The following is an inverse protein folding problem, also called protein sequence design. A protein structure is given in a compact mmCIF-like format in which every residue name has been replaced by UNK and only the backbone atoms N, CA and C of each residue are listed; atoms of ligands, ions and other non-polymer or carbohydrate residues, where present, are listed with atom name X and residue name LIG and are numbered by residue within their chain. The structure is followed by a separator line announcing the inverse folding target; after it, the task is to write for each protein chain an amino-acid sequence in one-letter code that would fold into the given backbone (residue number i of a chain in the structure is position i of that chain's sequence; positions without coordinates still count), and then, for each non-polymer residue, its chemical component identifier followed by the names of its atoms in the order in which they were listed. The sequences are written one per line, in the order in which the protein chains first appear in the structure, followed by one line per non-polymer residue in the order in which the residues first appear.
data_IF_845414193217
#
_entry.id   IF_845414193217
#
_cell.length_a   1.000
_cell.length_b   1.000
_cell.length_c   1.000
_cell.angle_alpha   90.00
_cell.angle_beta   90.00
_cell.angle_gamma   90.00
#
_symmetry.space_group_name_H-M   'P 1'
#
loop_
_entity.id
_entity.type
_entity.pdbx_description
1 polymer ?
#
# COMPACT_ATOMS: atom_id res chain seq x y z
N UNK A 1 3.53 21.82 8.19
CA UNK A 1 3.51 21.47 9.41
C UNK A 1 2.07 21.11 9.61
N UNK A 2 2.94 19.69 9.03
CA UNK A 2 1.79 18.15 9.65
C UNK A 2 1.90 17.93 11.12
N UNK A 3 0.67 17.64 11.68
CA UNK A 3 0.62 17.41 12.79
C UNK A 3 0.97 15.81 12.76
N UNK A 4 2.17 15.20 13.17
CA UNK A 4 2.71 14.34 13.10
C UNK A 4 2.09 13.40 14.74
N UNK A 5 1.28 13.27 14.57
CA UNK A 5 -0.02 12.43 15.52
C UNK A 5 -0.02 10.75 15.28
N UNK A 6 0.49 10.47 15.92
CA UNK A 6 0.17 8.51 15.81
C UNK A 6 -0.60 8.53 16.86
N UNK A 7 -1.68 8.11 15.52
CA UNK A 7 -3.27 8.02 16.04
C UNK A 7 -3.13 6.99 17.33
N UNK A 8 -3.94 7.38 18.56
CA UNK A 8 -4.22 6.47 19.39
C UNK A 8 -5.51 5.26 18.82
N UNK A 9 -5.10 4.28 19.55
CA UNK A 9 -6.03 2.82 19.38
C UNK A 9 -7.46 3.05 20.00
N UNK A 10 -8.03 2.96 19.01
CA UNK A 10 -9.21 2.59 19.75
C UNK A 10 -9.70 0.91 18.88
N UNK A 11 -10.51 0.19 20.04
CA UNK A 11 -10.27 -1.18 20.04
C UNK A 11 -12.08 -1.34 19.59
N UNK A 12 -12.28 -1.78 18.61
CA UNK A 12 -13.79 -1.89 18.20
C UNK A 12 -13.36 -3.51 17.48
N UNK A 13 -14.51 -4.97 18.37
CA UNK A 13 -15.15 -5.57 17.70
C UNK A 13 -15.38 -5.72 16.20
N UNK A 14 -14.74 -6.47 15.26
CA UNK A 14 -15.24 -6.77 14.34
C UNK A 14 -15.89 -7.51 13.50
N UNK A 15 -16.70 -8.10 14.98
CA UNK A 15 -18.03 -9.13 14.12
C UNK A 15 -17.19 -10.17 13.60
N UNK A 16 -16.01 -10.55 13.41
CA UNK A 16 -15.59 -11.45 12.79
C UNK A 16 -14.78 -12.82 13.57
N UNK A 17 -15.42 -13.63 14.25
CA UNK A 17 -14.71 -14.66 15.47
C UNK A 17 -13.06 -15.01 14.93
N UNK A 18 -12.30 -14.80 13.94
CA UNK A 18 -10.89 -15.07 13.36
C UNK A 18 -10.54 -13.51 13.38
N UNK A 19 -10.99 -12.52 13.62
CA UNK A 19 -10.11 -11.30 14.18
C UNK A 19 -10.19 -10.70 15.24
N UNK A 20 -11.67 -11.20 16.43
CA UNK A 20 -11.78 -10.46 17.31
C UNK A 20 -10.85 -11.29 18.08
N UNK A 21 -10.28 -10.25 19.04
CA UNK A 21 -8.90 -10.76 20.30
C UNK A 21 -8.05 -10.81 19.51
N UNK A 22 -7.75 -9.44 18.41
CA UNK A 22 -6.22 -9.25 17.89
C UNK A 22 -6.38 -7.11 18.06
N UNK A 23 -5.06 -7.26 18.91
CA UNK A 23 -5.60 -5.59 18.95
C UNK A 23 -5.31 -5.05 17.35
N UNK A 24 -4.22 -5.85 17.12
CA UNK A 24 -3.79 -5.45 15.59
C UNK A 24 -4.74 -4.84 14.90
N UNK A 25 -5.74 -5.96 14.87
CA UNK A 25 -7.07 -6.10 13.44
C UNK A 25 -8.29 -4.70 14.34
N UNK A 26 -8.44 -5.33 16.11
CA UNK A 26 -9.61 -4.32 16.30
C UNK A 26 -9.34 -2.77 16.10
N UNK A 27 -7.70 -2.78 16.34
CA UNK A 27 -7.85 -0.55 16.44
C UNK A 27 -7.85 -0.04 14.86
N UNK A 28 -7.98 -0.96 14.01
CA UNK A 28 -8.15 -0.73 12.27
C UNK A 28 -9.64 -0.07 12.25
N UNK A 29 -9.97 1.17 11.30
CA UNK A 29 -11.22 1.30 11.07
C UNK A 29 -11.99 0.47 10.85
N UNK A 30 -13.47 0.27 11.06
CA UNK A 30 -14.24 -1.00 10.89
C UNK A 30 -14.26 -1.21 9.16
N UNK A 31 -14.83 -2.47 9.41
CA UNK A 31 -15.17 -3.06 7.70
C UNK A 31 -15.74 -2.19 7.00
N UNK A 32 -15.41 -1.10 6.09
CA UNK A 32 -16.25 -0.29 5.60
C UNK A 32 -17.06 -1.27 4.48
N UNK A 33 -18.47 -0.49 4.21
CA UNK A 33 -18.73 -0.83 3.27
C UNK A 33 -19.12 -0.09 1.69
N UNK A 34 -19.92 -0.59 0.46
CA UNK A 34 -19.23 0.34 -0.63
C UNK A 34 -19.33 1.82 -0.84
N UNK A 35 -20.53 1.51 0.44
CA UNK A 35 -20.88 3.16 0.25
C UNK A 35 -20.34 4.16 1.49
N UNK A 36 -19.28 3.64 1.90
CA UNK A 36 -18.53 4.20 3.09
C UNK A 36 -16.95 4.63 1.86
N UNK A 37 -17.19 3.57 1.79
CA UNK A 37 -15.73 3.54 0.87
C UNK A 37 -15.75 5.10 -0.59
N UNK A 38 -16.62 4.79 -0.91
CA UNK A 38 -17.02 5.48 -1.88
C UNK A 38 -17.47 7.20 -1.49
N UNK A 39 -17.79 7.35 0.12
CA UNK A 39 -18.02 8.84 0.88
C UNK A 39 -16.51 9.31 0.92
N UNK A 40 -15.56 8.19 1.38
CA UNK A 40 -14.23 8.74 1.88
C UNK A 40 -13.26 8.83 0.56
N UNK A 41 -12.87 7.95 0.12
CA UNK A 41 -12.55 8.23 -1.32
C UNK A 41 -12.68 9.28 -2.23
N UNK A 42 -13.87 9.44 -2.29
CA UNK A 42 -14.77 10.38 -3.20
C UNK A 42 -13.94 11.79 -2.90
N UNK A 43 -13.22 12.69 -3.66
CA UNK A 43 -13.15 14.24 -3.00
C UNK A 43 -14.19 15.39 -3.97
N UNK A 44 -14.76 15.92 -3.38
CA UNK A 44 -15.44 17.12 -4.13
C UNK A 44 -15.07 18.64 -3.35
N UNK A 45 -14.22 19.31 -4.05
CA UNK A 45 -13.68 20.23 -3.53
C UNK A 45 -14.71 21.40 -3.38
N UNK A 46 -14.66 22.30 -2.07
CA UNK A 46 -15.93 23.16 -2.09
C UNK A 46 -16.54 23.62 -3.73
N UNK A 47 -17.61 24.12 -3.86
CA UNK A 47 -18.09 24.74 -4.59
C UNK A 47 -17.64 26.40 -4.28
N UNK A 48 -17.39 27.15 -5.57
CA UNK A 48 -17.21 28.58 -5.47
C UNK A 48 -18.45 29.39 -4.89
N UNK A 49 -17.93 30.06 -3.57
CA UNK A 49 -19.07 31.14 -3.15
C UNK A 49 -19.19 32.22 -3.76
N UNK A 50 -20.03 33.20 -3.50
CA UNK A 50 -20.47 34.25 -4.38
C UNK A 50 -19.15 35.31 -4.36
N UNK A 51 -18.38 35.59 -3.21
CA UNK A 51 -16.97 36.42 -3.03
C UNK A 51 -16.09 35.72 -3.91
N UNK A 52 -16.17 34.33 -4.17
CA UNK A 52 -14.79 34.10 -5.25
C UNK A 52 -15.05 33.92 -6.27
N UNK A 53 -16.61 34.08 -6.98
CA UNK A 53 -17.01 34.29 -7.95
C UNK A 53 -17.24 35.63 -8.58
N UNK A 54 -16.89 37.02 -7.74
CA UNK A 54 -16.46 38.09 -7.47
C UNK A 54 -15.18 38.62 -7.75
N UNK A 55 -14.39 37.48 -7.41
CA UNK A 55 -12.66 38.00 -8.10
C UNK A 55 -12.57 38.34 -9.16
N UNK A 56 -11.04 39.19 -9.68
CA UNK A 56 -10.75 39.45 -10.68
C UNK A 56 -10.85 38.21 -11.44
N UNK A 57 -10.53 38.31 -12.79
CA UNK A 57 -10.95 37.16 -14.00
C UNK A 57 -9.63 36.03 -13.78
N UNK A 58 -8.24 36.87 -13.37
CA UNK A 58 -7.26 35.98 -13.20
C UNK A 58 -7.14 35.16 -11.74
N UNK A 59 -7.47 36.16 -10.75
CA UNK A 59 -8.11 35.25 -9.66
C UNK A 59 -8.89 33.78 -9.89
N UNK A 60 -10.06 34.23 -9.85
CA UNK A 60 -10.59 33.19 -10.56
C UNK A 60 -10.39 31.71 -11.40
N UNK A 61 -9.47 31.67 -12.33
CA UNK A 61 -8.63 31.08 -13.20
C UNK A 61 -7.99 30.26 -12.56
N UNK A 62 -7.22 30.44 -11.19
CA UNK A 62 -6.73 29.98 -10.33
C UNK A 62 -6.87 29.35 -9.24
N UNK A 63 -8.74 29.65 -8.75
CA UNK A 63 -9.54 28.35 -8.60
C UNK A 63 -10.08 27.22 -9.36
N UNK A 64 -9.79 27.40 -10.33
CA UNK A 64 -9.91 26.28 -11.64
C UNK A 64 -9.21 25.15 -10.90
N UNK A 65 -7.77 25.26 -10.34
CA UNK A 65 -6.57 24.49 -9.78
C UNK A 65 -7.14 23.29 -9.69
N UNK A 66 -8.40 23.81 -8.01
CA UNK A 66 -9.32 22.66 -7.20
C UNK A 66 -9.99 21.27 -7.76
N UNK A 67 -9.70 21.65 -9.13
CA UNK A 67 -10.40 20.63 -9.67
C UNK A 67 -9.24 19.12 -9.81
N UNK A 68 -8.60 19.49 -10.23
CA UNK A 68 -7.18 18.95 -10.12
C UNK A 68 -7.14 17.54 -8.64
N UNK A 69 -7.95 18.09 -7.37
CA UNK A 69 -8.33 17.55 -5.91
C UNK A 69 -9.25 16.68 -6.04
N UNK A 70 -10.45 16.56 -7.43
CA UNK A 70 -11.09 15.90 -7.45
C UNK A 70 -11.23 14.68 -7.40
N UNK A 71 -11.83 13.37 -7.05
CA UNK A 71 -11.96 12.04 -6.57
C UNK A 71 -13.20 11.38 -6.97
N UNK A 72 -13.06 10.62 -8.42
CA UNK A 72 -14.53 10.37 -8.54
C UNK A 72 -14.17 8.92 -8.60
N UNK A 73 -14.75 8.28 -7.41
CA UNK A 73 -14.84 6.84 -7.12
C UNK A 73 -15.19 6.14 -8.07
N UNK A 74 -14.68 4.86 -8.64
CA UNK A 74 -14.97 4.04 -9.05
C UNK A 74 -14.97 2.13 -8.69
N UNK A 75 -15.30 1.47 -9.75
CA UNK A 75 -15.78 0.07 -9.07
C UNK A 75 -14.06 -0.34 -8.76
N UNK A 76 -12.65 0.08 -9.50
CA UNK A 76 -11.86 -0.46 -8.86
C UNK A 76 -11.37 0.22 -7.36
N UNK A 77 -11.49 1.27 -7.07
CA UNK A 77 -11.64 1.82 -6.17
C UNK A 77 -12.18 0.93 -4.50
N UNK A 78 -13.32 0.36 -4.84
CA UNK A 78 -14.53 -0.60 -3.96
C UNK A 78 -13.32 -1.64 -4.05
N UNK A 79 -13.15 -2.47 -4.95
CA UNK A 79 -12.48 -3.67 -5.31
C UNK A 79 -10.89 -3.62 -5.00
N UNK A 80 -10.27 -2.53 -4.38
CA UNK A 80 -8.52 -2.44 -4.43
C UNK A 80 -8.93 -1.63 -2.60
N UNK A 81 -10.06 -1.47 -2.16
CA UNK A 81 -10.47 -1.27 -0.66
C UNK A 81 -10.93 -2.30 -0.12
N UNK A 82 -11.22 -3.65 -0.70
CA UNK A 82 -11.60 -4.82 0.14
C UNK A 82 -10.63 -5.35 -0.24
N UNK A 83 -10.03 -5.59 -0.74
CA UNK A 83 -8.32 -6.60 -1.39
C UNK A 83 -7.48 -6.24 -0.09
N UNK A 84 -7.61 -4.81 0.02
CA UNK A 84 -6.33 -3.89 0.87
C UNK A 84 -6.64 -4.37 2.65
N UNK A 85 -8.06 -4.48 2.56
CA UNK A 85 -9.11 -4.46 3.80
C UNK A 85 -8.54 -5.74 4.22
N UNK A 86 -8.49 -6.94 3.72
CA UNK A 86 -8.37 -8.38 4.14
C UNK A 86 -7.22 -8.50 3.97
N UNK A 87 -6.23 -8.20 3.15
CA UNK A 87 -4.45 -8.01 3.09
C UNK A 87 -3.73 -8.20 4.45
N UNK A 88 -4.28 -6.83 4.88
CA UNK A 88 -4.02 -5.96 6.01
C UNK A 88 -4.24 -7.21 7.25
N UNK A 89 -5.73 -7.24 7.41
CA UNK A 89 -6.37 -8.13 8.67
C UNK A 89 -6.05 -9.28 8.50
N UNK A 90 -5.92 -10.05 7.78
CA UNK A 90 -5.04 -11.40 7.36
C UNK A 90 -4.28 -11.43 7.88
N UNK A 91 -2.95 -10.32 7.55
CA UNK A 91 -1.70 -10.47 7.49
C UNK A 91 -1.19 -10.23 9.51
N UNK A 92 -2.20 -9.71 10.26
CA UNK A 92 -2.37 -9.86 11.42
C UNK A 92 -2.60 -10.79 12.28
N UNK A 93 -3.75 -11.91 11.85
CA UNK A 93 -3.87 -13.11 12.30
C UNK A 93 -2.84 -13.89 12.74
N UNK A 94 -1.91 -14.19 11.83
CA UNK A 94 -0.36 -14.79 12.34
C UNK A 94 0.32 -14.05 13.26
N UNK A 95 0.33 -13.12 13.39
CA UNK A 95 0.75 -12.04 14.13
C UNK A 95 0.60 -11.41 15.42
N UNK A 96 -0.50 -11.68 15.69
CA UNK A 96 -1.24 -11.50 17.37
C UNK A 96 -0.39 -11.38 18.61
N UNK A 97 0.06 -10.03 19.00
CA UNK A 97 1.00 -9.91 19.95
C UNK A 97 0.33 -10.78 21.13
N UNK A 98 -0.48 -10.94 21.74
CA UNK A 98 -1.21 -11.75 22.54
C UNK A 98 -0.50 -13.26 22.75
N UNK A 99 -0.49 -13.84 21.17
CA UNK A 99 0.20 -15.44 21.37
C UNK A 99 1.81 -15.11 21.51
N UNK A 100 1.71 -16.38 22.46
CA UNK A 100 3.48 -16.61 22.44
C UNK A 100 4.66 -16.92 21.60
N UNK A 101 3.99 -17.19 20.46
CA UNK A 101 4.34 -17.87 18.63
C UNK A 101 4.94 -16.60 18.50
N UNK A 102 4.16 -15.32 18.25
CA UNK A 102 4.17 -14.38 17.81
C UNK A 102 5.23 -13.67 18.56
N UNK A 103 5.06 -13.46 19.62
CA UNK A 103 6.24 -12.42 20.97
C UNK A 103 7.79 -13.45 20.18
N UNK A 104 8.06 -14.97 20.49
CA UNK A 104 8.99 -15.39 20.33
C UNK A 104 9.66 -15.29 18.84
N UNK A 105 8.73 -15.09 17.84
CA UNK A 105 8.79 -14.56 16.48
C UNK A 105 9.66 -13.36 16.53
N UNK A 106 9.11 -12.20 17.21
CA UNK A 106 10.00 -11.29 16.84
C UNK A 106 11.35 -10.90 18.14
N UNK A 107 11.74 -11.59 18.33
CA UNK A 107 12.78 -11.82 19.14
C UNK A 107 13.99 -12.35 17.88
N UNK A 108 15.11 -11.44 17.81
CA UNK A 108 16.43 -11.79 16.87
C UNK A 108 16.91 -13.26 17.54
N UNK A 109 16.46 -14.18 16.70
CA UNK A 109 16.74 -15.57 16.84
C UNK A 109 18.62 -15.54 17.06
N UNK A 110 19.03 -16.48 18.55
CA UNK A 110 20.14 -16.59 19.05
C UNK A 110 20.42 -18.13 18.66
N UNK A 111 19.14 -18.75 18.24
CA UNK A 111 19.19 -20.37 18.47
C UNK A 111 17.67 -20.67 17.70
N UNK A 112 18.56 -21.48 16.88
CA UNK A 112 17.43 -22.40 15.57
C UNK A 112 16.11 -22.58 16.08
N UNK A 113 15.29 -21.46 16.43
CA UNK A 113 13.33 -22.16 16.93
C UNK A 113 12.95 -22.97 15.43
N UNK A 114 13.36 -24.34 15.28
CA UNK A 114 12.66 -25.68 14.79
C UNK A 114 11.04 -25.68 15.96
N UNK A 115 10.12 -24.35 15.41
CA UNK A 115 8.67 -24.65 16.92
C UNK A 115 8.35 -24.71 15.31
N UNK A 116 7.39 -25.87 14.96
CA UNK A 116 6.24 -25.50 14.49
C UNK A 116 5.00 -24.47 14.96
N UNK A 117 4.59 -23.36 14.63
CA UNK A 117 3.73 -22.61 14.88
C UNK A 117 3.67 -20.87 14.46
N UNK A 118 4.71 -20.97 13.65
CA UNK A 118 4.20 -19.69 12.77
C UNK A 118 3.65 -20.00 11.09
N UNK A 119 2.38 -19.53 11.32
CA UNK A 119 1.56 -19.76 10.21
C UNK A 119 1.72 -18.79 9.48
N UNK A 120 2.54 -18.19 8.28
CA UNK A 120 2.38 -17.36 7.25
C UNK A 120 1.06 -17.26 6.65
N UNK A 121 0.37 -16.00 7.12
CA UNK A 121 -0.79 -15.66 6.62
C UNK A 121 -0.34 -14.30 5.76
N UNK A 122 0.84 -14.06 5.21
CA UNK A 122 1.12 -13.57 4.21
C UNK A 122 0.74 -13.19 3.18
N UNK A 123 -0.29 -12.40 2.87
CA UNK A 123 -0.80 -12.25 1.21
C UNK A 123 0.03 -11.68 0.45
N UNK A 124 -0.21 -11.50 -0.80
CA UNK A 124 0.86 -10.65 -2.09
C UNK A 124 -0.44 -10.01 -2.66
N UNK A 125 -0.57 -8.79 -2.93
CA UNK A 125 -1.47 -8.30 -4.31
C UNK A 125 -0.43 -7.38 -5.08
N UNK A 126 -0.97 -7.51 -6.33
CA UNK A 126 -0.42 -6.64 -7.54
C UNK A 126 -1.38 -5.45 -8.53
N UNK A 127 -0.80 -4.68 -8.32
CA UNK A 127 -1.76 -3.47 -9.28
C UNK A 127 -0.95 -3.31 -10.29
N UNK A 128 -1.24 -3.42 -11.43
CA UNK A 128 -0.40 -3.76 -12.35
C UNK A 128 -1.72 -2.57 -13.89
N UNK A 129 -0.20 -1.52 -14.46
CA UNK A 129 -1.14 -0.58 -15.52
C UNK A 129 -0.07 0.25 -16.00
N UNK A 130 -0.70 1.19 -17.23
CA UNK A 130 0.31 2.05 -17.81
C UNK A 130 0.43 3.16 -17.28
N UNK A 131 1.85 3.55 -16.88
CA UNK A 131 2.11 4.90 -16.91
C UNK A 131 1.17 5.90 -16.57
N UNK A 132 1.13 6.90 -15.50
CA UNK A 132 -0.09 7.67 -15.66
C UNK A 132 -1.50 7.74 -15.26
N UNK A 133 -2.29 6.39 -15.27
CA UNK A 133 -3.46 5.84 -15.10
C UNK A 133 -3.77 5.76 -13.77
N UNK A 134 -2.94 6.49 -12.48
CA UNK A 134 -3.25 6.93 -11.56
C UNK A 134 -3.56 6.00 -10.62
N UNK A 135 -2.76 4.73 -10.94
CA UNK A 135 -2.33 3.38 -9.86
C UNK A 135 -1.96 4.30 -8.23
N UNK A 136 -0.76 4.48 -8.40
CA UNK A 136 -0.55 5.22 -6.98
C UNK A 136 -1.24 6.38 -6.65
N UNK A 137 -2.26 7.03 -7.05
CA UNK A 137 -3.29 8.20 -6.52
C UNK A 137 -4.09 6.98 -5.88
N UNK A 138 -4.61 6.03 -6.95
CA UNK A 138 -5.67 5.42 -6.21
C UNK A 138 -5.78 4.42 -4.49
N UNK A 139 -4.52 3.77 -4.72
CA UNK A 139 -3.73 3.21 -3.92
C UNK A 139 -3.72 3.81 -2.24
N UNK A 140 -2.70 5.13 -2.69
CA UNK A 140 -2.67 6.16 -1.48
C UNK A 140 -3.91 6.59 -1.33
N UNK A 141 -4.96 6.61 -2.37
CA UNK A 141 -6.30 7.47 -1.28
C UNK A 141 -6.90 5.86 -0.50
N UNK A 142 -6.93 4.93 -1.01
CA UNK A 142 -7.24 4.01 0.17
C UNK A 142 -6.39 3.59 1.05
N UNK A 143 -5.11 4.04 1.35
CA UNK A 143 -4.34 3.67 2.38
C UNK A 143 -4.58 4.65 3.22
N UNK A 144 -4.86 5.77 3.07
CA UNK A 144 -5.21 6.64 3.68
C UNK A 144 -6.40 6.76 4.53
N UNK A 145 -7.55 5.91 4.16
CA UNK A 145 -8.34 5.66 4.86
C UNK A 145 -8.34 4.91 6.41
N UNK A 146 -7.24 4.44 6.37
CA UNK A 146 -5.94 3.77 7.56
C UNK A 146 -5.67 4.57 8.01
N UNK A 147 -5.05 4.87 9.32
CA UNK A 147 -4.31 5.43 9.92
C UNK A 147 -2.44 5.40 9.49
N UNK A 148 -1.99 5.33 9.21
CA UNK A 148 -0.29 5.70 9.04
C UNK A 148 0.01 4.69 9.64
N UNK A 149 -0.11 5.05 11.20
CA UNK A 149 0.71 4.70 12.76
C UNK A 149 -0.21 4.98 13.75
N UNK A 150 -0.44 3.73 14.54
CA UNK A 150 -0.95 3.66 15.44
C UNK A 150 -0.34 3.38 16.94
N UNK A 151 -0.52 4.12 17.94
CA UNK A 151 -0.12 4.42 19.08
C UNK A 151 -0.92 3.18 20.39
N UNK A 152 -0.19 2.38 20.58
CA UNK A 152 -0.91 1.42 21.54
C UNK A 152 -0.68 1.35 22.99
N UNK A 153 -1.46 1.74 24.29
CA UNK A 153 -1.14 1.79 25.67
C UNK A 153 -2.06 0.69 26.25
N UNK A 154 -2.85 0.52 26.11
CA UNK A 154 -3.77 -0.57 26.84
C UNK A 154 -4.60 -1.63 26.45
N UNK A 155 -4.83 -2.48 26.17
CA UNK A 155 -5.84 -3.62 25.71
C UNK A 155 -6.58 -4.42 26.40
N UNK A 156 -7.90 -4.52 26.56
CA UNK A 156 -8.34 -5.28 27.64
C UNK A 156 -8.08 -4.99 28.88
N UNK A 157 -8.09 -3.88 29.53
CA UNK A 157 -7.38 -3.17 30.51
C UNK A 157 -5.99 -3.79 31.18
N UNK A 158 -5.17 -4.39 30.04
CA UNK A 158 -4.09 -5.05 30.51
C UNK A 158 -2.99 -3.90 29.72
N UNK A 159 -2.06 -3.80 30.14
CA UNK A 159 -0.63 -2.51 29.69
C UNK A 159 -0.16 -3.65 28.15
N UNK A 160 -0.70 -2.87 27.26
CA UNK A 160 -0.47 -2.87 25.72
C UNK A 160 0.45 -1.67 25.39
N UNK A 161 1.58 -1.66 25.44
CA UNK A 161 2.48 -0.06 24.79
C UNK A 161 3.28 -1.06 23.76
N UNK A 162 2.88 -1.08 22.76
CA UNK A 162 3.39 -1.26 21.16
C UNK A 162 2.79 0.14 19.87
N UNK A 163 4.33 0.31 19.46
CA UNK A 163 3.84 1.31 18.26
C UNK A 163 3.36 0.12 16.51
N UNK A 164 2.32 -0.08 16.15
CA UNK A 164 2.13 -0.19 14.80
C UNK A 164 2.03 0.78 13.81
N UNK A 165 2.52 0.45 12.36
CA UNK A 165 2.52 1.07 11.44
C UNK A 165 1.94 0.06 10.43
N UNK A 166 0.67 0.50 10.09
CA UNK A 166 -0.42 -0.16 9.57
C UNK A 166 -0.27 -0.59 7.89
N UNK A 167 1.01 0.75 7.41
CA UNK A 167 1.04 0.53 6.02
C UNK A 167 2.28 1.40 6.03
N UNK A 168 3.67 1.40 5.48
CA UNK A 168 4.39 1.26 4.46
C UNK A 168 4.71 1.56 3.16
N UNK A 169 5.27 2.75 2.33
CA UNK A 169 5.35 2.78 1.01
C UNK A 169 6.44 3.14 1.12
N UNK A 170 7.22 2.36 -0.13
CA UNK A 170 8.66 2.72 -0.76
C UNK A 170 8.78 2.30 -2.33
N UNK A 171 9.25 3.59 -2.44
CA UNK A 171 9.48 4.01 -3.83
C UNK A 171 10.51 3.10 -4.76
N UNK A 172 10.65 2.14 -5.30
CA UNK A 172 11.80 1.68 -6.02
C UNK A 172 12.61 2.53 -5.94
N UNK A 173 13.90 2.05 -6.11
CA UNK A 173 15.30 3.29 -6.39
C UNK A 173 15.48 3.11 -7.87
N UNK A 174 15.82 4.43 -8.79
CA UNK A 174 15.61 4.18 -10.24
C UNK A 174 16.94 3.34 -11.16
N UNK A 175 17.87 3.21 -10.42
CA UNK A 175 18.93 2.41 -10.57
C UNK A 175 18.25 0.99 -10.02
N UNK A 176 17.69 0.45 -9.27
CA UNK A 176 16.57 -0.97 -9.45
C UNK A 176 18.47 -1.32 -8.39
N UNK A 177 18.49 -0.92 -7.25
CA UNK A 177 20.00 -1.20 -6.34
C UNK A 177 19.17 -2.06 -5.41
N UNK A 178 19.97 -2.83 -4.40
CA UNK A 178 19.71 -3.22 -3.21
C UNK A 178 19.42 -2.26 -2.05
N UNK A 179 20.80 -1.22 -2.21
CA UNK A 179 21.21 -0.46 -1.30
C UNK A 179 20.06 0.77 -1.57
N UNK A 180 20.09 1.00 -2.64
CA UNK A 180 18.73 2.29 -2.94
C UNK A 180 17.57 1.81 -2.42
N UNK A 181 16.95 0.23 -2.30
CA UNK A 181 16.22 0.24 -1.64
C UNK A 181 15.96 0.20 -0.34
N UNK A 182 16.95 -0.54 0.18
CA UNK A 182 17.18 -0.04 1.85
C UNK A 182 17.06 1.37 2.65
N UNK A 183 17.71 2.01 1.74
CA UNK A 183 17.63 3.02 2.18
C UNK A 183 16.63 3.86 1.68
N UNK A 184 15.71 3.64 1.20
CA UNK A 184 14.19 3.96 0.83
C UNK A 184 13.70 3.67 1.93
N UNK A 185 13.65 1.82 2.52
CA UNK A 185 13.03 1.49 3.39
C UNK A 185 12.69 2.13 4.60
N UNK A 186 14.46 2.40 4.95
CA UNK A 186 14.56 2.88 6.09
C UNK A 186 13.69 4.80 6.45
N UNK A 187 14.47 5.51 4.86
CA UNK A 187 13.67 6.77 5.28
C UNK A 187 12.37 6.66 5.59
N UNK A 188 11.68 6.15 4.59
CA UNK A 188 10.14 5.58 4.90
C UNK A 188 9.50 5.66 5.71
N UNK A 189 10.60 4.63 6.96
CA UNK A 189 9.76 4.30 8.19
C UNK A 189 10.31 5.53 9.17
N UNK A 190 11.27 5.84 9.02
CA UNK A 190 11.46 7.59 10.12
C UNK A 190 10.71 8.22 9.81
N UNK A 191 10.21 8.57 8.47
CA UNK A 191 9.28 9.39 8.06
C UNK A 191 7.71 9.45 8.50
N UNK A 192 7.72 7.94 8.44
CA UNK A 192 6.29 7.43 9.43
C UNK A 192 6.33 7.57 10.90
N UNK A 193 7.11 7.43 11.30
CA UNK A 193 7.60 7.49 12.55
C UNK A 193 7.72 8.69 13.14
N UNK A 194 8.17 9.68 12.33
CA UNK A 194 8.58 10.96 13.17
C UNK A 194 9.79 11.29 13.46
N UNK A 195 10.61 10.35 13.31
CA UNK A 195 12.03 10.47 13.65
C UNK A 195 13.17 9.98 13.11
N UNK A 196 14.72 10.66 12.96
CA UNK A 196 15.80 10.16 12.31
C UNK A 196 16.70 9.63 12.72
N UNK A 197 16.50 7.96 13.01
CA UNK A 197 17.38 7.34 13.44
C UNK A 197 17.97 5.95 12.52
N UNK A 198 17.12 5.36 11.70
CA UNK A 198 16.87 4.30 10.77
C UNK A 198 17.84 4.83 9.56
N UNK A 199 17.32 5.78 9.06
CA UNK A 199 18.36 6.49 7.61
C UNK A 199 19.71 6.48 8.02
N UNK A 200 20.38 6.61 8.70
CA UNK A 200 21.63 6.72 9.02
C UNK A 200 22.05 5.41 9.02
N UNK A 201 21.40 4.17 9.16
CA UNK A 201 21.72 3.22 8.85
C UNK A 201 22.63 2.84 7.43
N UNK A 202 21.72 3.63 6.76
CA UNK A 202 22.22 3.18 5.27
C UNK A 202 23.42 4.14 4.90
N UNK A 203 23.74 4.86 5.30
CA UNK A 203 25.19 5.89 5.25
C UNK A 203 26.20 5.00 6.30
N UNK A 204 25.88 4.25 7.01
CA UNK A 204 27.45 3.37 7.77
C UNK A 204 28.19 2.36 7.15
N UNK A 205 28.64 2.77 5.99
CA UNK A 205 29.32 1.53 5.22
C UNK A 205 28.60 -0.02 5.68
N UNK A 206 27.01 -0.26 6.20
CA UNK A 206 27.39 -2.02 6.61
C UNK A 206 26.56 -2.52 5.09
N UNK A 207 26.67 -3.87 5.73
CA UNK A 207 26.55 -4.57 4.04
C UNK A 207 25.17 -4.85 4.01
N UNK A 208 24.91 -5.21 2.87
CA UNK A 208 23.41 -5.29 2.50
C UNK A 208 22.93 -6.41 3.19
N UNK A 209 23.29 -7.26 3.32
CA UNK A 209 22.54 -8.65 3.91
C UNK A 209 22.45 -8.14 5.45
N UNK A 210 22.90 -7.18 6.33
CA UNK A 210 23.23 -6.53 7.79
C UNK A 210 21.65 -5.80 7.37
N UNK A 211 21.51 -4.59 6.35
CA UNK A 211 20.42 -3.77 5.98
C UNK A 211 19.33 -4.86 5.98
N UNK A 212 19.57 -5.67 5.36
CA UNK A 212 17.89 -6.84 4.55
C UNK A 212 17.44 -7.58 6.13
N UNK A 213 18.62 -7.64 6.90
CA UNK A 213 18.40 -8.21 8.26
C UNK A 213 17.76 -7.45 9.12
N UNK A 214 17.67 -6.26 9.13
CA UNK A 214 17.47 -5.19 10.34
C UNK A 214 15.88 -4.54 9.67
N UNK A 215 15.49 -5.23 8.59
CA UNK A 215 14.40 -4.32 7.54
C UNK A 215 13.75 -6.00 8.03
N UNK A 216 14.06 -7.00 7.97
CA UNK A 216 12.95 -7.88 8.46
C UNK A 216 12.41 -7.34 10.17
N UNK A 217 13.62 -7.17 10.58
CA UNK A 217 13.30 -6.97 12.29
C UNK A 217 12.59 -6.08 12.41
N UNK A 218 12.90 -4.86 12.05
CA UNK A 218 12.01 -3.46 12.13
C UNK A 218 10.62 -4.04 11.68
N UNK A 219 10.52 -4.53 10.72
CA UNK A 219 8.40 -4.91 10.19
C UNK A 219 8.26 -5.72 11.28
N UNK A 220 9.00 -6.13 11.87
CA UNK A 220 8.47 -7.27 13.27
C UNK A 220 8.36 -6.78 14.47
N UNK A 221 9.08 -5.50 14.61
CA UNK A 221 9.15 -4.77 15.79
C UNK A 221 8.10 -3.65 15.57
N UNK A 222 7.71 -3.04 14.51
CA UNK A 222 6.34 -2.15 14.17
C UNK A 222 5.65 -2.96 13.56
N UNK A 223 5.37 -4.06 14.28
CA UNK A 223 3.79 -4.45 13.45
C UNK A 223 3.46 -4.06 11.66
N UNK A 224 4.44 -4.34 10.88
CA UNK A 224 4.21 -3.30 9.74
C UNK A 224 2.93 -4.31 8.73
N UNK A 225 1.56 -3.52 8.59
CA UNK A 225 0.77 -4.14 8.30
C UNK A 225 0.46 -4.22 6.46
N UNK A 226 1.43 -3.71 5.90
CA UNK A 226 1.46 -4.16 4.94
C UNK A 226 2.34 -3.14 3.75
N UNK A 227 2.99 -3.51 3.10
CA UNK A 227 4.45 -3.20 2.55
C UNK A 227 4.15 -2.96 1.38
N UNK A 228 3.84 -1.73 1.02
CA UNK A 228 3.63 -0.91 -0.53
C UNK A 228 5.20 -0.79 -1.36
N UNK A 229 5.31 -1.47 -2.05
CA UNK A 229 6.20 -1.67 -2.81
C UNK A 229 6.21 -0.77 -4.53
N UNK A 230 6.21 0.50 -4.36
CA UNK A 230 5.89 1.30 -6.34
C UNK A 230 7.26 1.20 -6.78
N UNK A 231 6.41 1.42 -8.05
CA UNK A 231 7.60 1.91 -9.25
C UNK A 231 7.89 0.48 -9.47
N UNK A 232 8.05 -0.98 -8.91
CA UNK A 232 8.62 -2.48 -8.90
C UNK A 232 8.98 -2.58 -10.63
N UNK A 233 9.11 -1.48 -11.59
CA UNK A 233 9.74 -2.03 -13.30
C UNK A 233 10.81 -1.72 -12.70
N UNK A 234 11.18 -0.29 -12.14
CA UNK A 234 12.73 -0.01 -11.69
C UNK A 234 13.80 -0.96 -11.72
N UNK A 235 12.99 -2.20 -10.40
CA UNK A 235 14.04 -3.24 -10.51
C UNK A 235 14.62 -4.14 -12.20
N UNK A 236 13.51 -3.60 -13.36
CA UNK A 236 13.90 -4.54 -14.46
C UNK A 236 15.57 -3.41 -15.37
N UNK A 237 15.60 -2.20 -14.43
CA UNK A 237 16.72 -1.21 -14.78
C UNK A 237 18.26 -1.89 -13.80
N UNK A 238 18.24 -2.82 -13.19
CA UNK A 238 19.21 -2.80 -12.75
C UNK A 238 20.33 -3.82 -13.20
N UNK A 239 21.66 -3.11 -13.28
CA UNK A 239 22.49 -3.68 -14.24
C UNK A 239 23.32 -5.12 -13.95
N UNK A 240 23.07 -6.17 -14.27
CA UNK A 240 23.82 -7.44 -14.22
C UNK A 240 23.18 -8.71 -13.32
N UNK A 241 21.48 -7.85 -13.15
CA UNK A 241 20.16 -9.01 -12.66
C UNK A 241 20.60 -10.02 -11.30
N UNK A 242 22.07 -9.50 -10.41
CA UNK A 242 22.02 -10.24 -9.54
C UNK A 242 21.04 -9.93 -8.37
N UNK A 243 21.30 -8.58 -8.36
CA UNK A 243 20.75 -7.65 -7.24
C UNK A 243 19.39 -7.42 -7.46
N UNK A 244 18.83 -7.99 -8.57
CA UNK A 244 16.88 -8.05 -8.82
C UNK A 244 16.86 -8.97 -7.96
N UNK A 245 17.42 -10.24 -8.46
CA UNK A 245 17.05 -11.91 -8.04
C UNK A 245 17.32 -11.60 -6.50
N UNK A 246 18.65 -11.36 -5.91
CA UNK A 246 18.46 -11.04 -4.20
C UNK A 246 17.39 -10.35 -3.86
N UNK A 247 16.89 -9.49 -4.41
CA UNK A 247 15.42 -8.92 -3.48
C UNK A 247 14.38 -9.27 -3.67
N UNK A 248 13.98 -9.85 -4.95
CA UNK A 248 12.95 -10.66 -5.21
C UNK A 248 12.99 -11.75 -4.11
N UNK A 249 13.87 -12.37 -3.85
CA UNK A 249 14.19 -13.41 -2.87
C UNK A 249 13.85 -12.78 -1.90
N UNK A 250 14.47 -12.15 -1.49
CA UNK A 250 14.43 -10.93 -0.34
C UNK A 250 13.01 -10.99 0.03
N UNK A 251 12.00 -10.64 -0.75
CA UNK A 251 10.21 -10.47 -0.54
C UNK A 251 9.68 -11.76 -0.09
N UNK A 252 10.25 -12.48 -1.24
CA UNK A 252 9.44 -14.03 -0.20
C UNK A 252 9.99 -14.40 0.20
N UNK A 253 11.20 -14.47 1.71
CA UNK A 253 11.91 -14.42 2.70
C UNK A 253 11.05 -13.41 3.67
N UNK A 254 10.88 -12.10 3.44
CA UNK A 254 9.94 -10.89 4.01
C UNK A 254 8.40 -11.48 4.37
N UNK A 255 7.80 -12.61 3.00
CA UNK A 255 6.65 -12.31 2.97
C UNK A 255 6.43 -13.50 3.93
N UNK A 256 7.53 -14.25 3.42
CA UNK A 256 7.33 -16.21 4.63
C UNK A 256 7.83 -15.98 5.50
N UNK A 257 8.84 -15.13 6.25
CA UNK A 257 9.41 -15.83 7.69
C UNK A 257 8.71 -14.86 7.96
N UNK A 258 8.51 -13.14 8.00
CA UNK A 258 8.16 -11.86 8.88
C UNK A 258 6.43 -12.30 8.84
N UNK A 259 5.66 -13.05 7.97
CA UNK A 259 4.58 -13.15 7.64
C UNK A 259 4.00 -11.23 7.08
N UNK A 260 4.39 -10.39 6.69
CA UNK A 260 4.56 -9.36 6.42
C UNK A 260 3.72 -9.36 5.11
N UNK A 261 2.61 -8.81 4.98
CA UNK A 261 1.38 -8.52 3.48
C UNK A 261 2.38 -7.81 2.54
N UNK A 262 2.42 -8.27 1.11
CA UNK A 262 3.60 -7.44 0.15
C UNK A 262 1.95 -6.95 -1.10
N UNK A 263 2.22 -5.14 -1.47
CA UNK A 263 1.64 -4.48 -2.37
C UNK A 263 2.46 -4.20 -3.44
N UNK A 264 2.51 -4.81 -4.44
CA UNK A 264 3.52 -4.17 -5.33
C UNK A 264 2.67 -3.77 -6.54
N UNK A 265 3.18 -2.18 -6.82
CA UNK A 265 3.15 -1.53 -7.90
C UNK A 265 3.84 -1.17 -8.80
N UNK A 266 3.16 -1.14 -10.53
CA UNK A 266 4.02 -0.97 -11.06
C UNK A 266 3.31 -0.72 -12.48
N UNK A 267 4.40 -0.77 -13.91
CA UNK A 267 3.83 -1.14 -15.52
C UNK A 267 3.80 -2.56 -15.72
N UNK A 268 3.46 -2.86 -16.64
CA UNK A 268 3.36 -3.94 -17.38
C UNK A 268 4.81 -4.61 -17.53
N UNK A 269 5.91 -3.81 -17.56
CA UNK A 269 7.28 -4.30 -17.72
C UNK A 269 7.63 -4.62 -16.57
N UNK A 270 6.99 -4.71 -15.72
CA UNK A 270 7.41 -5.46 -14.14
C UNK A 270 6.84 -7.19 -14.21
N UNK A 271 6.48 -7.22 -15.37
CA UNK A 271 5.53 -8.71 -15.61
C UNK A 271 6.33 -10.08 -15.49
N UNK A 272 7.65 -9.18 -16.31
CA UNK A 272 8.78 -10.74 -16.30
C UNK A 272 9.18 -11.01 -14.28
N UNK A 273 9.61 -9.98 -14.16
CA UNK A 273 9.80 -10.18 -12.97
C UNK A 273 9.06 -11.33 -11.81
N UNK A 274 7.89 -11.46 -12.30
CA UNK A 274 6.70 -12.46 -11.54
C UNK A 274 6.78 -14.13 -12.38
N UNK A 275 7.67 -14.04 -13.35
CA UNK A 275 7.86 -15.36 -14.20
C UNK A 275 8.87 -16.44 -13.62
N UNK A 276 10.13 -15.56 -12.78
CA UNK A 276 11.24 -16.66 -12.31
C UNK A 276 11.07 -16.36 -10.83
N UNK A 277 10.85 -15.74 -9.86
CA UNK A 277 11.34 -16.14 -8.50
C UNK A 277 9.56 -16.33 -7.49
N UNK A 278 8.71 -15.66 -7.94
CA UNK A 278 7.11 -15.60 -7.24
C UNK A 278 6.27 -16.45 -7.77
N UNK A 279 7.07 -17.48 -8.96
CA UNK A 279 6.41 -18.41 -9.03
C UNK A 279 6.32 -19.94 -7.82
N UNK A 280 7.43 -19.54 -7.39
CA UNK A 280 7.78 -20.56 -6.39
C UNK A 280 7.09 -19.73 -4.97
N UNK A 281 6.74 -18.47 -4.69
CA UNK A 281 5.94 -17.91 -3.59
C UNK A 281 4.50 -18.53 -4.08
N UNK A 282 4.02 -17.99 -4.93
CA UNK A 282 2.34 -18.43 -5.28
C UNK A 282 2.09 -19.97 -5.06
N UNK A 283 3.24 -20.89 -5.22
CA UNK A 283 2.85 -22.54 -4.91
C UNK A 283 3.08 -22.76 -3.57
N UNK A 284 3.95 -21.68 -2.24
CA UNK A 284 4.00 -21.72 -1.25
C UNK A 284 3.00 -21.15 -0.39
N UNK A 285 2.12 -20.09 -1.16
CA UNK A 285 1.10 -19.52 -0.55
C UNK A 285 0.13 -19.46 -1.35
N UNK A 286 -1.27 -20.09 -1.33
CA UNK A 286 -2.41 -20.38 -2.09
C UNK A 286 -3.30 -19.30 -2.46
N UNK A 287 -3.06 -17.52 -2.54
CA UNK A 287 -4.07 -16.52 -2.73
C UNK A 287 -2.92 -15.07 -3.11
N UNK A 288 -2.66 -15.25 -4.52
CA UNK A 288 -2.31 -13.84 -4.76
C UNK A 288 -3.26 -13.50 -5.91
N UNK A 289 -4.20 -12.34 -5.18
CA UNK A 289 -4.62 -11.35 -6.22
C UNK A 289 -4.49 -10.50 -6.71
N UNK A 290 -4.45 -10.66 -8.43
CA UNK A 290 -3.55 -9.73 -9.38
C UNK A 290 -4.90 -9.32 -9.77
N UNK A 291 -4.82 -7.68 -9.65
CA UNK A 291 -5.63 -6.73 -10.46
C UNK A 291 -5.16 -6.47 -11.55
N UNK A 292 -5.25 -6.22 -12.82
CA UNK A 292 -5.06 -5.46 -13.93
C UNK A 292 -5.97 -4.76 -14.58
N UNK A 293 -5.44 -3.63 -14.45
CA UNK A 293 -6.63 -2.98 -15.05
C UNK A 293 -6.65 -2.14 -16.39
N UNK A 294 -6.42 -3.24 -17.26
CA UNK A 294 -5.74 -3.18 -18.47
C UNK A 294 -6.93 -3.53 -19.54
N UNK A 295 -8.67 -3.15 -19.44
CA UNK A 295 -9.76 -2.80 -20.28
C UNK A 295 -9.33 -1.60 -21.24
N UNK A 296 -9.31 -1.50 -22.72
CA UNK A 296 -9.22 -0.06 -23.37
C UNK A 296 -10.36 0.27 -23.37
N UNK A 297 -11.62 -0.10 -22.92
CA UNK A 297 -12.43 0.55 -22.86
C UNK A 297 -13.13 1.79 -21.66
N UNK A 298 -12.19 1.85 -20.87
CA UNK A 298 -12.88 2.72 -19.48
C UNK A 298 -11.33 3.52 -18.78
N UNK A 299 -10.39 4.03 -19.01
CA UNK A 299 -9.86 5.08 -18.92
C UNK A 299 -9.88 5.85 -19.43
N UNK A 300 -10.63 6.80 -20.02
CA UNK A 300 -10.45 7.97 -19.83
C UNK A 300 -10.25 9.33 -18.92
N UNK A 301 -9.50 9.77 -18.06
CA UNK A 301 -8.95 10.68 -17.24
C UNK A 301 -9.99 11.55 -18.31
N UNK A 302 -10.80 12.61 -17.79
CA UNK A 302 -11.70 13.67 -18.88
C UNK A 302 -10.92 14.74 -18.63
N UNK A 303 -10.60 14.93 -20.21
CA UNK A 303 -10.37 16.36 -20.41
C UNK A 303 -12.49 16.28 -21.03
N UNK A 304 -12.96 17.57 -19.92
CA UNK A 304 -14.36 17.43 -20.88
C UNK A 304 -13.91 18.55 -21.65
N UNK A 305 -14.15 18.61 -22.95
CA UNK A 305 -14.61 19.36 -23.99
C UNK A 305 -15.50 19.12 -24.31
N UNK A 306 -16.69 19.76 -24.00
CA UNK A 306 -18.03 20.03 -24.68
C UNK A 306 -18.15 20.51 -25.96
N UNK A 307 -18.74 19.71 -26.91
CA UNK A 307 -18.83 19.43 -28.48
C UNK A 307 -20.43 19.16 -28.53
N UNK A 308 -21.40 20.49 -28.24
CA UNK A 308 -22.05 20.91 -29.31
C UNK A 308 -22.11 20.42 -30.94
N UNK A 309 -22.41 19.47 -31.19
CA UNK A 309 -23.29 19.51 -32.92
C UNK A 309 -23.97 18.52 -33.16
N UNK A 310 -25.27 19.53 -33.80
CA UNK A 310 -26.85 18.95 -34.21
C UNK A 310 -26.86 18.00 -35.17
N UNK A 311 -27.88 17.10 -35.57
CA UNK A 311 -27.74 15.98 -36.49
C UNK A 311 -28.23 16.89 -37.54
N UNK A 312 -27.04 16.15 -38.61
CA UNK A 312 -27.29 16.91 -40.15
C UNK A 312 -27.68 15.57 -40.70
N UNK A 313 -29.34 15.06 -41.42
CA UNK A 313 -29.16 13.94 -42.27
C UNK A 313 -28.58 13.93 -42.87
N UNK A 314 -28.22 12.83 -43.68
CA UNK A 314 -27.40 12.40 -45.30
C UNK A 314 -28.01 11.16 -45.54
N UNK A 315 -28.83 10.92 -45.86
CA UNK A 315 -29.08 9.65 -46.30
C UNK A 315 -28.69 9.69 -47.96
N UNK A 316 -28.08 8.50 -48.61
CA UNK A 316 -28.12 8.75 -49.66
C UNK A 316 -28.49 6.87 -50.29
N UNK A 317 -29.02 7.10 -51.19
CA UNK A 317 -30.12 5.78 -51.58
C UNK A 317 -29.62 5.09 -52.56
N UNK A 318 -29.79 3.91 -52.59
CA UNK A 318 -28.96 2.55 -53.37
C UNK A 318 -29.30 3.00 -54.84
N UNK A 319 -28.66 2.58 -55.46
CA UNK A 319 -28.24 2.24 -56.78
C UNK A 319 -28.69 0.73 -57.32
N UNK A 320 -29.42 -0.11 -57.97
CA UNK A 320 -29.51 -1.05 -58.74
C UNK A 320 -28.15 -1.02 -59.62
#
# INVERSE_FOLDING_TARGET
MSDFGFAPADYIPTGMPQYDGNPLIECLPKILSDVDVVRRVGNSPTRPNEAERALDPKLRGHGVNRLKDVVVPFEIHLRLEDLFSQLIRYGYTGRNPLHASSVRHRLPSSAEIKGHGFMSTAETMTLIGLSGMGKTTALNAIAKLYPQVISHSKYKQQIFIETQVVWLKIECPHDGSLRGFCAAFFSSLDAALGIEKYSKMSTTGRSISVMLQNISQLCKTYFIGALIIDEMQHLCSSRGGQDRDKLLNFFVTLSNDAGIPLVYVGTNAMLPLFSGVLRNARRAAGMGQSLLTGSPRMIRFGRIWCHSSGPTTGLKPPLR
#
